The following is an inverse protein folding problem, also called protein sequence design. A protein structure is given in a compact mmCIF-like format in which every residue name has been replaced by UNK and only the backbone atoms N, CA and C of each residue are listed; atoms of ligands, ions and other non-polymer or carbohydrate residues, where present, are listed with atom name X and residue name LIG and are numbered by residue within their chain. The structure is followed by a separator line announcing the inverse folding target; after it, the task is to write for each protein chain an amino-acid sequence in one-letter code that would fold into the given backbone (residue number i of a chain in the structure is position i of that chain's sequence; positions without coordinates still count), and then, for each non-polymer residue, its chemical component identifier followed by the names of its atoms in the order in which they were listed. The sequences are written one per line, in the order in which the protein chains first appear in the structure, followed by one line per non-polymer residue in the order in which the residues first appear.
data_IF_706924493478
#
_entry.id   IF_706924493478
#
_cell.length_a   1.000
_cell.length_b   1.000
_cell.length_c   1.000
_cell.angle_alpha   90.00
_cell.angle_beta   90.00
_cell.angle_gamma   90.00
#
_symmetry.space_group_name_H-M   'P 1'
#
loop_
_entity.id
_entity.type
_entity.pdbx_description
1 polymer ?
#
# COMPACT_ATOMS: atom_id res chain seq x y z
N UNK A 1 -17.03 -64.96 -28.47
CA UNK A 1 -17.70 -63.93 -29.26
C UNK A 1 -17.86 -62.45 -28.22
N UNK A 2 -17.75 -61.23 -28.64
CA UNK A 2 -17.89 -59.85 -28.25
C UNK A 2 -18.07 -59.79 -26.53
N UNK A 3 -17.52 -58.67 -26.13
CA UNK A 3 -16.45 -57.62 -26.81
C UNK A 3 -16.60 -56.69 -25.21
N UNK A 4 -15.54 -56.07 -25.05
CA UNK A 4 -14.78 -55.77 -23.33
C UNK A 4 -15.96 -54.23 -23.90
N UNK A 5 -15.80 -53.52 -22.57
CA UNK A 5 -15.22 -52.13 -22.40
C UNK A 5 -14.98 -51.79 -20.89
N UNK A 6 -14.07 -50.89 -20.60
CA UNK A 6 -13.57 -50.68 -19.59
C UNK A 6 -13.90 -49.26 -18.95
N UNK A 7 -13.98 -48.78 -17.97
CA UNK A 7 -14.41 -47.58 -17.31
C UNK A 7 -13.88 -46.19 -17.82
N UNK A 8 -14.83 -45.31 -18.56
CA UNK A 8 -14.17 -44.12 -18.59
C UNK A 8 -13.66 -43.57 -17.40
N UNK A 9 -12.54 -42.92 -17.62
CA UNK A 9 -12.43 -41.79 -17.00
C UNK A 9 -12.56 -40.49 -16.52
N UNK A 10 -12.61 -39.89 -15.14
CA UNK A 10 -13.03 -38.68 -14.44
C UNK A 10 -12.35 -37.91 -15.30
N UNK A 11 -12.97 -36.84 -15.67
CA UNK A 11 -12.29 -35.95 -16.67
C UNK A 11 -12.77 -34.40 -15.38
N UNK A 12 -11.11 -33.77 -15.60
CA UNK A 12 -11.46 -32.77 -14.18
C UNK A 12 -12.65 -31.70 -13.96
N UNK A 13 -13.46 -31.60 -13.23
CA UNK A 13 -13.93 -30.14 -12.64
C UNK A 13 -13.18 -29.09 -13.22
N UNK A 14 -13.73 -28.27 -14.31
CA UNK A 14 -13.08 -26.70 -14.39
C UNK A 14 -14.32 -26.28 -13.91
N UNK A 15 -13.43 -24.88 -12.68
CA UNK A 15 -13.77 -24.28 -12.05
C UNK A 15 -14.89 -23.28 -12.70
N UNK A 16 -16.29 -23.72 -12.91
CA UNK A 16 -17.14 -22.73 -13.40
C UNK A 16 -17.60 -21.06 -12.90
N UNK A 17 -17.00 -20.09 -12.99
CA UNK A 17 -17.35 -18.89 -12.71
C UNK A 17 -19.25 -18.65 -12.26
N UNK A 18 -19.04 -18.44 -11.34
CA UNK A 18 -20.92 -18.48 -11.35
C UNK A 18 -21.11 -16.82 -12.18
N UNK A 19 -21.91 -16.85 -13.38
CA UNK A 19 -22.41 -15.88 -13.86
C UNK A 19 -23.79 -15.57 -13.75
N UNK A 20 -24.14 -14.81 -12.53
CA UNK A 20 -25.32 -14.38 -12.29
C UNK A 20 -26.23 -13.26 -13.58
N UNK A 21 -26.97 -14.12 -13.56
CA UNK A 21 -28.53 -13.56 -14.57
C UNK A 21 -29.06 -13.28 -13.91
N UNK A 22 -29.07 -11.75 -14.21
CA UNK A 22 -30.30 -10.71 -13.37
C UNK A 22 -31.62 -11.08 -13.85
N UNK A 23 -32.05 -11.37 -13.04
CA UNK A 23 -34.16 -11.51 -13.32
C UNK A 23 -34.42 -10.61 -13.91
N UNK A 24 -34.69 -10.55 -15.11
CA UNK A 24 -35.74 -9.69 -16.18
C UNK A 24 -37.06 -9.83 -15.00
N UNK A 25 -37.68 -8.58 -13.97
CA UNK A 25 -39.27 -8.66 -14.38
C UNK A 25 -39.63 -7.15 -14.13
N UNK A 26 -40.88 -6.98 -14.71
CA UNK A 26 -41.71 -5.69 -15.46
C UNK A 26 -40.80 -4.57 -16.30
N UNK A 27 -41.00 -4.74 -17.65
CA UNK A 27 -41.48 -3.50 -18.47
C UNK A 27 -41.85 -2.69 -17.50
N UNK A 28 -41.05 -1.59 -17.15
CA UNK A 28 -40.93 0.24 -17.25
C UNK A 28 -40.54 0.97 -18.66
N UNK A 29 -41.21 1.53 -19.51
CA UNK A 29 -40.72 2.54 -20.47
C UNK A 29 -39.72 2.99 -20.71
N UNK A 30 -38.56 2.99 -21.29
CA UNK A 30 -37.89 3.76 -21.33
C UNK A 30 -37.90 5.34 -21.12
N UNK A 31 -37.33 5.73 -20.24
CA UNK A 31 -37.13 7.08 -20.45
C UNK A 31 -36.07 7.60 -21.65
N UNK A 32 -37.18 8.57 -22.35
CA UNK A 32 -36.32 9.08 -23.59
C UNK A 32 -34.94 9.88 -23.46
N UNK A 33 -33.76 9.59 -24.14
CA UNK A 33 -32.35 10.01 -23.83
C UNK A 33 -32.85 11.95 -24.23
N UNK A 34 -33.11 12.27 -22.74
CA UNK A 34 -32.80 13.73 -22.55
C UNK A 34 -31.95 14.35 -23.88
N UNK A 35 -32.11 15.82 -24.24
CA UNK A 35 -31.36 16.31 -25.49
C UNK A 35 -30.20 16.90 -24.65
N UNK A 36 -29.12 16.25 -25.06
CA UNK A 36 -27.66 16.90 -24.32
C UNK A 36 -27.76 18.40 -24.41
N UNK A 37 -27.83 19.26 -23.85
CA UNK A 37 -27.68 20.74 -23.55
C UNK A 37 -25.79 21.04 -23.80
N UNK A 38 -25.33 21.47 -24.65
CA UNK A 38 -23.98 21.95 -24.43
C UNK A 38 -24.23 23.15 -23.65
N UNK A 39 -23.16 22.60 -22.85
CA UNK A 39 -22.90 23.39 -21.40
C UNK A 39 -22.88 22.98 -19.69
N UNK A 40 -22.85 21.67 -19.82
CA UNK A 40 -22.63 21.16 -18.11
C UNK A 40 -21.13 21.76 -17.72
N UNK A 41 -21.13 22.86 -17.49
CA UNK A 41 -20.42 23.43 -16.89
C UNK A 41 -19.94 22.46 -15.52
N UNK A 42 -18.48 22.55 -15.84
CA UNK A 42 -17.90 22.11 -14.48
C UNK A 42 -18.98 22.39 -13.22
N UNK A 43 -19.36 22.08 -12.44
CA UNK A 43 -19.16 23.19 -11.07
C UNK A 43 -17.94 23.49 -10.40
N UNK A 44 -17.86 24.74 -10.07
CA UNK A 44 -16.66 25.61 -9.84
C UNK A 44 -16.28 24.64 -8.52
N UNK A 45 -14.78 24.07 -8.63
CA UNK A 45 -14.15 23.96 -7.60
C UNK A 45 -14.33 24.30 -6.22
N UNK A 46 -15.27 24.09 -5.27
CA UNK A 46 -15.74 24.55 -3.97
C UNK A 46 -14.54 23.90 -3.31
N UNK A 47 -13.93 24.96 -2.59
CA UNK A 47 -12.60 24.66 -1.79
C UNK A 47 -13.12 23.73 -0.84
N UNK A 48 -11.70 23.05 -0.86
CA UNK A 48 -12.03 21.72 -0.03
C UNK A 48 -12.03 21.82 1.67
N UNK A 49 -12.96 21.95 2.31
CA UNK A 49 -12.83 21.89 3.48
C UNK A 49 -11.79 20.91 4.19
N UNK A 50 -10.70 21.32 4.25
CA UNK A 50 -9.67 20.20 5.28
C UNK A 50 -10.18 20.21 6.79
N UNK A 51 -9.87 18.99 7.12
CA UNK A 51 -10.19 18.25 8.77
C UNK A 51 -8.95 19.24 9.39
N UNK A 52 -10.14 19.95 10.40
CA UNK A 52 -8.58 20.29 11.67
C UNK A 52 -7.77 19.33 12.56
N UNK A 53 -6.71 19.92 12.57
CA UNK A 53 -5.48 18.93 13.09
C UNK A 53 -6.41 18.36 14.48
N UNK A 54 -7.15 18.93 15.25
CA UNK A 54 -8.49 18.27 16.23
C UNK A 54 -8.83 16.77 16.29
N UNK A 55 -9.44 16.89 14.91
CA UNK A 55 -10.65 15.70 14.19
C UNK A 55 -9.13 15.05 14.00
N UNK A 56 -8.23 15.37 13.32
CA UNK A 56 -7.07 14.19 12.93
C UNK A 56 -6.58 13.42 14.59
N UNK A 57 -6.01 14.30 15.04
CA UNK A 57 -5.91 13.93 16.40
C UNK A 57 -6.83 12.55 17.45
N UNK A 58 -8.36 13.44 17.06
CA UNK A 58 -9.08 12.55 17.70
C UNK A 58 -9.52 11.03 17.12
N UNK A 59 -9.25 11.07 15.67
CA UNK A 59 -9.40 10.00 15.03
C UNK A 59 -8.08 9.04 15.39
N UNK A 60 -7.04 9.76 15.30
CA UNK A 60 -5.85 8.78 15.48
C UNK A 60 -5.54 8.18 16.57
N UNK A 61 -6.19 8.82 17.88
CA UNK A 61 -6.78 8.07 19.39
C UNK A 61 -7.30 6.88 19.46
N UNK A 62 -8.29 7.13 18.63
CA UNK A 62 -9.43 6.44 18.38
C UNK A 62 -8.83 5.00 17.71
N UNK A 63 -8.19 5.02 16.83
CA UNK A 63 -7.20 3.90 15.64
C UNK A 63 -6.29 3.63 16.68
N UNK A 64 -5.76 4.16 17.08
CA UNK A 64 -4.26 3.67 17.72
C UNK A 64 -4.74 3.09 19.52
N UNK A 65 -6.06 3.06 19.79
CA UNK A 65 -6.69 2.51 21.03
C UNK A 65 -6.67 0.98 20.55
N UNK A 66 -7.57 1.26 19.67
CA UNK A 66 -8.36 -0.16 19.11
C UNK A 66 -7.12 -0.96 18.51
N UNK A 67 -6.24 -0.48 17.65
CA UNK A 67 -5.51 -1.49 16.99
C UNK A 67 -4.02 -1.86 17.76
N UNK A 68 -4.08 -1.12 19.14
CA UNK A 68 -2.85 -1.32 20.03
C UNK A 68 -3.39 -2.72 20.48
N UNK A 69 -5.36 -3.01 21.09
CA UNK A 69 -5.29 -4.08 21.71
C UNK A 69 -5.38 -5.12 20.57
N UNK A 70 -5.08 -5.20 19.51
CA UNK A 70 -5.08 -6.33 19.13
C UNK A 70 -3.99 -7.23 18.69
N UNK A 71 -4.10 -8.62 18.54
CA UNK A 71 -2.87 -9.81 18.41
C UNK A 71 -2.37 -9.17 17.52
N UNK A 72 -2.36 -8.73 16.33
CA UNK A 72 -0.91 -8.16 15.82
C UNK A 72 -0.23 -7.08 16.23
N UNK A 73 -0.56 -5.85 16.97
CA UNK A 73 0.02 -5.28 17.44
C UNK A 73 1.31 -6.00 18.38
N UNK A 74 0.60 -6.75 19.36
CA UNK A 74 1.56 -7.48 20.39
C UNK A 74 2.41 -8.55 19.52
N UNK A 75 2.19 -9.21 18.40
CA UNK A 75 3.35 -9.96 17.87
C UNK A 75 4.37 -8.74 16.84
N UNK A 76 3.79 -7.91 16.36
CA UNK A 76 4.68 -6.52 16.49
C UNK A 76 5.50 -5.94 16.83
N UNK A 77 5.15 -5.95 18.53
CA UNK A 77 6.46 -5.86 19.35
C UNK A 77 7.31 -6.89 19.83
N UNK A 78 6.45 -8.12 20.15
CA UNK A 78 7.27 -8.93 20.21
C UNK A 78 8.76 -9.75 18.72
N UNK A 79 8.09 -9.49 17.41
CA UNK A 79 8.86 -9.56 16.24
C UNK A 79 10.13 -8.98 16.67
N UNK A 80 9.74 -7.19 16.94
CA UNK A 80 11.09 -6.87 16.74
C UNK A 80 11.27 -6.91 18.46
N UNK A 81 11.11 -7.13 19.41
CA UNK A 81 12.27 -7.66 20.80
C UNK A 81 12.88 -8.48 19.98
N UNK A 82 12.68 -9.40 19.61
CA UNK A 82 13.50 -11.06 19.68
C UNK A 82 13.95 -10.64 18.17
N UNK A 83 14.22 -9.60 17.57
CA UNK A 83 15.39 -9.82 16.48
C UNK A 83 16.30 -8.20 16.51
N UNK A 84 16.07 -7.62 17.78
CA UNK A 84 17.01 -6.34 17.49
C UNK A 84 18.35 -6.18 17.91
N UNK A 85 18.64 -7.46 18.54
CA UNK A 85 20.04 -7.95 18.48
C UNK A 85 21.04 -8.19 17.43
N UNK A 86 19.87 -8.82 16.30
CA UNK A 86 20.14 -9.18 15.09
C UNK A 86 20.44 -8.36 13.85
N UNK A 87 20.66 -7.10 14.11
CA UNK A 87 21.04 -5.87 12.85
C UNK A 87 21.34 -4.46 13.70
N UNK A 88 22.52 -3.77 13.09
CA UNK A 88 22.67 -2.66 13.55
C UNK A 88 21.69 -1.80 14.94
N UNK A 89 22.35 -0.84 15.56
CA UNK A 89 21.34 -0.21 16.26
C UNK A 89 20.92 1.20 15.37
N UNK A 90 19.57 1.35 15.17
CA UNK A 90 18.46 2.25 14.67
C UNK A 90 18.97 3.30 15.96
N UNK A 91 19.76 4.30 15.05
CA UNK A 91 19.79 5.63 15.26
C UNK A 91 18.78 6.90 14.79
N UNK A 92 17.99 6.45 13.67
CA UNK A 92 17.23 7.36 13.38
C UNK A 92 15.93 6.27 12.12
N UNK A 93 14.93 6.99 12.44
CA UNK A 93 13.98 6.46 11.70
C UNK A 93 13.30 7.56 10.59
N UNK A 94 12.84 6.61 9.73
CA UNK A 94 12.25 7.37 8.39
C UNK A 94 10.96 6.40 7.58
N UNK A 95 10.01 7.70 7.92
CA UNK A 95 8.45 6.99 7.14
C UNK A 95 8.39 7.51 5.98
N UNK A 96 8.14 6.98 4.85
CA UNK A 96 7.85 7.66 3.55
C UNK A 96 6.04 6.96 3.23
N UNK A 97 5.39 8.17 3.13
CA UNK A 97 4.48 8.21 1.91
C UNK A 97 3.29 7.12 3.00
N UNK A 98 3.19 7.26 4.07
CA UNK A 98 2.05 7.08 4.80
C UNK A 98 0.34 7.75 4.86
N UNK A 99 0.58 8.44 3.93
CA UNK A 99 -0.38 8.68 3.15
C UNK A 99 -1.17 9.84 3.80
N UNK A 100 -2.38 10.53 3.89
CA UNK A 100 -2.68 12.14 4.19
C UNK A 100 -4.01 11.35 5.33
N UNK A 101 -4.06 11.74 6.37
CA UNK A 101 -4.95 11.87 7.39
C UNK A 101 -6.39 12.14 7.03
N UNK A 102 -6.36 13.06 5.85
CA UNK A 102 -7.87 13.93 5.29
C UNK A 102 -7.94 13.09 3.81
N UNK A 103 -8.14 12.19 3.39
CA UNK A 103 -8.06 11.58 1.94
C UNK A 103 -9.31 11.89 1.50
N UNK A 104 -8.99 12.23 -0.25
CA UNK A 104 -9.85 13.34 -0.98
C UNK A 104 -11.40 12.47 -0.97
N UNK A 105 -11.10 11.66 -0.98
CA UNK A 105 -12.31 10.91 -1.10
C UNK A 105 -13.34 10.46 0.29
N UNK A 106 -12.86 10.74 1.41
CA UNK A 106 -13.39 10.10 2.45
C UNK A 106 -12.98 8.79 3.24
N UNK A 107 -12.65 7.84 1.94
CA UNK A 107 -12.42 6.78 2.13
C UNK A 107 -12.06 5.98 3.06
N UNK A 108 -13.06 4.97 4.24
CA UNK A 108 -12.99 4.61 5.43
C UNK A 108 -11.76 3.62 5.69
N UNK A 109 -11.26 3.01 4.69
CA UNK A 109 -10.30 1.79 4.32
C UNK A 109 -8.70 2.80 3.92
N UNK A 110 -9.41 4.04 3.46
CA UNK A 110 -7.42 4.44 3.30
C UNK A 110 -7.15 5.37 4.55
N UNK A 111 -7.99 5.94 5.17
CA UNK A 111 -8.03 6.24 6.40
C UNK A 111 -7.43 5.58 7.63
N UNK A 112 -8.15 4.24 7.55
CA UNK A 112 -7.72 3.33 8.65
C UNK A 112 -6.31 2.91 8.41
N UNK A 113 -6.05 2.62 7.11
CA UNK A 113 -4.55 2.41 6.68
C UNK A 113 -3.79 3.00 6.97
N UNK A 114 -3.57 4.63 7.03
CA UNK A 114 -2.57 5.55 7.06
C UNK A 114 -2.67 5.50 8.45
N UNK A 115 -3.70 5.43 9.49
CA UNK A 115 -3.59 5.79 11.25
C UNK A 115 -3.18 4.56 11.85
N UNK A 116 -3.72 3.12 11.17
CA UNK A 116 -2.77 1.67 11.22
C UNK A 116 -1.08 1.85 11.11
N UNK A 117 -0.97 2.41 9.66
CA UNK A 117 0.84 2.35 9.46
C UNK A 117 1.20 3.36 10.18
N UNK A 118 1.03 4.59 10.67
CA UNK A 118 1.40 5.02 11.64
C UNK A 118 1.71 4.91 13.00
N UNK A 119 0.92 4.48 13.57
CA UNK A 119 1.22 3.41 14.92
C UNK A 119 2.00 2.34 14.82
N UNK A 120 1.73 1.56 13.76
CA UNK A 120 2.56 0.68 13.11
C UNK A 120 4.38 1.11 13.09
N UNK A 121 4.48 1.83 12.49
CA UNK A 121 5.94 2.12 12.59
C UNK A 121 6.40 2.70 13.66
N UNK A 122 5.44 3.71 14.64
CA UNK A 122 5.59 4.21 15.77
C UNK A 122 6.05 3.20 16.93
N UNK A 123 5.12 1.90 17.14
CA UNK A 123 5.23 0.86 17.43
C UNK A 123 6.66 -0.06 17.77
N UNK A 124 7.11 0.14 16.22
CA UNK A 124 8.71 -0.07 16.11
C UNK A 124 9.35 0.52 16.80
N UNK A 125 9.49 2.01 16.63
CA UNK A 125 10.04 3.03 17.33
C UNK A 125 10.16 3.04 19.14
N UNK A 126 9.41 2.77 19.46
CA UNK A 126 9.07 2.77 20.65
C UNK A 126 9.32 1.61 21.25
N UNK A 127 9.27 0.46 20.72
CA UNK A 127 9.85 -0.95 21.40
C UNK A 127 11.51 -0.53 21.00
N UNK A 128 12.24 -0.13 20.02
CA UNK A 128 13.74 -0.15 19.56
C UNK A 128 14.24 1.01 20.60
N UNK A 129 13.08 2.31 21.17
CA UNK A 129 13.41 3.38 22.03
C UNK A 129 13.69 2.85 23.51
N UNK A 130 13.18 2.16 23.50
CA UNK A 130 13.26 1.41 25.32
C UNK A 130 14.03 0.45 25.23
N UNK A 131 14.33 -0.15 23.95
CA UNK A 131 15.43 -1.67 24.34
C UNK A 131 16.78 -0.36 24.25
N UNK A 132 17.45 0.36 23.79
CA UNK A 132 18.35 1.10 23.59
C UNK A 132 18.28 2.34 24.37
N UNK A 133 17.09 1.96 25.12
CA UNK A 133 17.30 3.27 26.08
C UNK A 133 17.66 4.66 25.83
N UNK A 134 17.09 5.06 24.65
CA UNK A 134 17.70 6.60 23.49
C UNK A 134 16.33 6.25 23.03
N UNK A 135 16.16 8.02 22.94
CA UNK A 135 15.03 8.45 21.53
C UNK A 135 15.59 8.17 20.03
N UNK A 136 14.68 7.87 19.75
CA UNK A 136 15.08 7.67 17.94
C UNK A 136 14.38 8.77 17.33
N UNK A 137 14.51 9.98 16.86
CA UNK A 137 13.97 10.88 15.91
C UNK A 137 13.72 10.21 14.70
N UNK A 138 12.48 10.88 14.67
CA UNK A 138 11.78 10.46 13.10
C UNK A 138 11.19 11.39 12.34
N UNK A 139 11.14 11.17 11.36
CA UNK A 139 11.30 12.34 9.83
C UNK A 139 10.27 11.40 9.19
N UNK A 140 9.22 12.30 8.73
CA UNK A 140 8.21 12.22 7.59
C UNK A 140 8.01 11.98 6.25
N UNK A 141 7.81 11.57 5.27
CA UNK A 141 7.42 12.38 3.81
C UNK A 141 6.82 11.51 3.67
N UNK A 142 5.78 12.59 2.77
CA UNK A 142 4.57 12.31 1.94
C UNK A 142 3.93 13.68 1.03
N UNK A 143 4.04 13.25 -0.09
CA UNK A 143 3.79 14.27 -1.23
C UNK A 143 2.36 14.99 -1.52
N UNK A 144 1.28 14.11 -0.24
CA UNK A 144 -0.07 14.83 -0.11
C UNK A 144 -0.14 15.00 1.46
N UNK A 145 0.65 15.29 1.89
CA UNK A 145 0.15 16.19 3.31
C UNK A 145 -0.06 17.52 3.33
N UNK A 146 -0.97 17.71 3.71
CA UNK A 146 -1.62 18.94 4.22
C UNK A 146 -1.12 19.70 5.23
N UNK A 147 -0.93 20.91 5.27
CA UNK A 147 -0.76 21.43 6.15
C UNK A 147 -0.86 20.69 7.95
N UNK A 148 -2.42 20.88 8.12
CA UNK A 148 -3.04 20.28 8.99
C UNK A 148 -2.63 18.50 9.73
N UNK A 149 -1.93 17.77 8.95
CA UNK A 149 -1.28 16.10 9.01
C UNK A 149 0.09 16.60 9.28
N UNK A 150 0.88 17.79 8.55
CA UNK A 150 2.08 18.27 9.24
C UNK A 150 2.10 19.02 10.60
N UNK A 151 1.23 19.42 10.78
CA UNK A 151 0.78 20.07 12.45
C UNK A 151 1.07 18.82 13.26
N UNK A 152 -0.15 17.87 12.86
CA UNK A 152 -0.28 17.09 13.83
C UNK A 152 0.52 16.04 14.31
N UNK A 153 1.49 15.48 12.72
CA UNK A 153 2.80 15.01 13.03
C UNK A 153 3.85 15.48 14.00
N UNK A 154 4.07 17.16 13.79
CA UNK A 154 4.72 17.78 14.80
C UNK A 154 4.05 17.85 15.92
N UNK A 155 2.78 18.32 16.20
CA UNK A 155 2.69 17.91 17.73
C UNK A 155 2.75 16.65 18.08
N UNK A 156 2.88 15.40 17.87
CA UNK A 156 3.54 14.24 18.20
C UNK A 156 5.12 14.09 18.39
N UNK A 157 5.98 15.17 18.34
CA UNK A 157 7.06 15.38 18.29
C UNK A 157 7.84 14.92 17.29
N UNK A 158 7.63 14.93 15.74
CA UNK A 158 8.01 14.17 14.93
C UNK A 158 8.32 15.62 14.10
N UNK A 159 9.45 15.14 12.89
CA UNK A 159 10.05 16.01 11.97
C UNK A 159 8.92 15.98 10.29
N UNK A 160 8.39 16.61 9.51
CA UNK A 160 8.11 16.51 8.39
C UNK A 160 9.20 17.35 7.60
N UNK A 161 9.38 16.38 6.82
CA UNK A 161 10.46 16.91 5.67
C UNK A 161 9.83 16.91 4.14
N UNK A 162 10.35 17.96 3.61
CA UNK A 162 10.12 17.40 1.98
C UNK A 162 11.16 16.96 1.07
N UNK A 163 10.60 16.44 0.02
CA UNK A 163 11.31 15.68 -0.93
C UNK A 163 12.39 16.41 -1.55
N UNK A 164 13.96 16.23 -1.92
CA UNK A 164 14.41 14.45 -1.31
C UNK A 164 14.48 14.16 0.09
N UNK A 165 14.56 15.33 1.04
CA UNK A 165 15.65 15.24 2.38
C UNK A 165 15.33 13.77 2.93
N UNK A 166 14.28 13.11 3.30
CA UNK A 166 13.94 11.89 3.81
C UNK A 166 14.86 10.73 3.25
N UNK A 167 15.19 10.78 1.47
CA UNK A 167 15.67 9.56 0.80
C UNK A 167 17.07 9.94 1.29
N UNK A 168 17.94 11.29 1.30
CA UNK A 168 18.68 11.81 1.55
C UNK A 168 19.57 11.65 3.45
N UNK A 169 18.57 11.38 4.17
CA UNK A 169 18.69 10.99 5.10
C UNK A 169 19.43 9.62 5.57
N UNK A 170 18.83 8.46 4.60
CA UNK A 170 19.04 6.84 4.89
C UNK A 170 20.49 7.00 4.92
N UNK A 171 21.18 6.17 5.68
CA UNK A 171 22.23 5.18 6.13
C UNK A 171 22.17 4.11 7.01
N UNK A 172 23.47 3.43 7.21
CA UNK A 172 23.25 1.96 8.03
C UNK A 172 22.48 2.01 9.62
N UNK A 173 21.91 2.84 10.12
CA UNK A 173 21.93 3.33 11.57
C UNK A 173 20.65 3.68 11.32
N UNK A 174 19.88 3.46 10.11
CA UNK A 174 18.01 4.19 9.84
C UNK A 174 17.46 2.88 10.05
N UNK A 175 16.18 3.13 10.39
CA UNK A 175 15.05 2.69 10.33
C UNK A 175 14.70 3.26 9.35
N UNK A 176 13.99 2.43 7.79
CA UNK A 176 12.86 2.54 6.90
C UNK A 176 11.97 2.14 6.75
N UNK A 177 10.86 2.96 6.90
CA UNK A 177 9.49 2.13 6.95
C UNK A 177 8.70 2.68 5.36
N UNK A 178 8.33 1.73 4.81
CA UNK A 178 8.34 2.57 3.29
C UNK A 178 6.77 1.25 2.77
N UNK A 179 5.81 1.80 3.28
CA UNK A 179 4.66 0.27 2.86
C UNK A 179 3.89 0.47 1.59
N UNK A 180 3.58 0.06 0.94
CA UNK A 180 3.30 0.06 -0.77
C UNK A 180 3.99 1.11 -1.15
N UNK A 181 5.71 1.44 -1.31
CA UNK A 181 5.56 2.13 -2.31
C UNK A 181 6.18 1.24 -3.39
N UNK A 182 6.71 2.39 -4.31
CA UNK A 182 6.71 1.98 -6.12
C UNK A 182 8.64 1.30 -5.95
N UNK A 183 8.99 0.85 -6.96
CA UNK A 183 10.46 0.06 -7.13
C UNK A 183 11.10 1.37 -7.25
N UNK A 184 11.34 2.44 -8.09
CA UNK A 184 11.76 3.64 -7.82
C UNK A 184 12.05 4.03 -6.65
N UNK A 185 10.88 4.39 -5.93
CA UNK A 185 11.17 5.07 -4.30
C UNK A 185 12.07 3.82 -3.68
N UNK A 186 12.13 2.56 -4.11
CA UNK A 186 13.04 2.05 -3.34
C UNK A 186 14.06 1.48 -3.68
N UNK A 187 14.29 1.87 -5.26
CA UNK A 187 15.89 2.31 -5.19
C UNK A 187 16.29 3.25 -4.89
N UNK A 188 16.00 4.73 -4.90
CA UNK A 188 16.13 6.09 -4.64
C UNK A 188 16.40 5.78 -3.15
N UNK A 189 15.49 5.29 -2.39
CA UNK A 189 16.00 4.73 -0.47
C UNK A 189 17.28 4.36 -0.43
N UNK A 190 17.50 3.19 -0.87
CA UNK A 190 18.45 2.57 -1.00
C UNK A 190 19.66 2.25 -1.68
N UNK A 191 19.80 3.50 -2.34
CA UNK A 191 20.74 3.50 -3.31
C UNK A 191 22.05 3.99 -2.34
N UNK A 192 22.12 4.57 -1.92
CA UNK A 192 23.60 4.87 -0.80
C UNK A 192 23.92 3.67 0.61
N UNK A 193 22.57 3.54 1.01
CA UNK A 193 23.05 2.53 2.13
C UNK A 193 22.11 1.57 2.69
N UNK A 194 22.49 0.44 2.67
CA UNK A 194 21.54 -0.45 3.57
C UNK A 194 20.96 -0.25 4.82
N UNK A 195 20.18 0.18 5.60
CA UNK A 195 19.43 0.49 6.23
C UNK A 195 19.24 -0.58 7.17
N UNK A 196 19.49 -0.01 8.28
CA UNK A 196 19.72 -0.84 9.70
C UNK A 196 18.34 -2.22 9.72
N UNK A 197 17.39 -1.58 9.22
CA UNK A 197 16.03 -1.69 9.48
C UNK A 197 15.20 -1.61 8.34
N UNK A 198 14.72 -2.60 7.45
CA UNK A 198 13.37 -1.77 6.21
C UNK A 198 12.26 -2.48 6.49
N UNK A 199 11.32 -2.12 6.62
CA UNK A 199 9.70 -2.51 6.52
C UNK A 199 9.21 -2.30 5.40
N UNK A 200 8.62 -2.87 4.23
CA UNK A 200 8.47 -2.07 3.00
C UNK A 200 7.53 -3.70 2.46
N UNK A 201 7.39 -3.45 1.27
CA UNK A 201 6.22 -4.39 0.47
C UNK A 201 7.48 -5.12 -0.23
N UNK A 202 7.30 -6.41 0.13
CA UNK A 202 8.01 -7.85 -0.17
C UNK A 202 8.45 -7.83 -1.48
N UNK A 203 9.60 -8.24 -2.14
CA UNK A 203 10.26 -8.38 -3.41
C UNK A 203 9.59 -9.39 -4.37
N UNK A 204 9.08 -10.55 -3.84
CA UNK A 204 7.94 -11.12 -4.29
C UNK A 204 6.86 -10.54 -5.09
N UNK A 205 6.13 -9.51 -4.81
CA UNK A 205 4.87 -8.31 -5.58
C UNK A 205 5.72 -8.19 -6.94
N UNK A 206 6.84 -7.50 -6.77
CA UNK A 206 7.60 -7.04 -8.09
C UNK A 206 8.22 -8.38 -9.05
N UNK A 207 8.80 -9.19 -8.42
CA UNK A 207 8.96 -10.42 -9.19
C UNK A 207 7.83 -11.13 -10.64
N UNK A 208 6.59 -10.96 -9.66
CA UNK A 208 5.42 -11.22 -10.42
C UNK A 208 4.96 -10.47 -11.83
N UNK A 209 5.38 -9.02 -11.87
CA UNK A 209 5.75 -8.41 -12.96
C UNK A 209 6.70 -8.14 -13.89
N UNK A 210 8.07 -9.17 -13.03
CA UNK A 210 9.05 -9.16 -14.07
C UNK A 210 8.92 -9.61 -15.74
N UNK A 211 7.96 -11.22 -15.00
CA UNK A 211 7.64 -12.16 -16.33
C UNK A 211 6.71 -11.66 -17.00
N UNK A 212 6.04 -10.38 -17.57
CA UNK A 212 5.46 -10.44 -18.70
C UNK A 212 6.02 -9.23 -19.37
N UNK A 213 6.99 -9.32 -20.13
CA UNK A 213 7.07 -9.92 -22.02
C UNK A 213 8.49 -10.44 -22.86
N UNK A 214 7.55 -11.70 -23.38
CA UNK A 214 7.95 -12.45 -24.00
C UNK A 214 7.40 -13.80 -24.75
N UNK A 215 6.42 -13.94 -24.44
CA UNK A 215 5.78 -14.88 -25.20
C UNK A 215 4.87 -14.78 -26.15
N UNK A 216 4.73 -13.96 -27.01
CA UNK A 216 4.49 -13.61 -28.08
C UNK A 216 5.03 -13.43 -29.14
N UNK A 217 5.68 -14.53 -29.98
CA UNK A 217 6.22 -14.25 -31.72
C UNK A 217 7.45 -15.25 -31.57
N UNK A 218 6.96 -16.42 -31.20
CA UNK A 218 7.99 -17.52 -32.00
C UNK A 218 7.05 -18.61 -31.99
N UNK A 219 6.18 -18.60 -33.39
CA UNK A 219 5.88 -19.85 -33.92
C UNK A 219 4.86 -19.18 -35.37
N UNK A 220 5.61 -19.61 -35.76
CA UNK A 220 5.50 -19.22 -37.74
C UNK A 220 6.80 -18.86 -38.24
N UNK A 221 7.71 -19.49 -39.69
CA UNK A 221 7.56 -19.84 -40.45
C UNK A 221 8.25 -20.57 -40.79
N UNK A 222 8.26 -22.28 -40.71
CA UNK A 222 8.97 -23.43 -41.57
C UNK A 222 8.16 -23.34 -42.87
N UNK A 223 8.81 -23.44 -43.81
CA UNK A 223 8.51 -24.09 -45.11
C UNK A 223 7.60 -23.19 -46.07
N UNK A 224 8.00 -22.43 -47.10
CA UNK A 224 7.49 -23.25 -48.67
C UNK A 224 8.84 -22.79 -49.52
N UNK A 225 10.24 -23.87 -49.71
CA UNK A 225 10.78 -24.01 -50.78
C UNK A 225 9.99 -25.01 -51.94
N UNK A 226 9.12 -24.64 -52.62
CA UNK A 226 9.22 -25.06 -54.15
C UNK A 226 8.28 -24.32 -55.18
N UNK A 227 8.45 -23.17 -55.59
CA UNK A 227 8.19 -23.74 -57.14
C UNK A 227 9.03 -22.81 -58.13
N UNK A 228 9.95 -23.14 -58.97
CA UNK A 228 10.22 -22.74 -60.10
C UNK A 228 11.41 -22.31 -60.01
#
# INVERSE_FOLDING_TARGET
MAAADLPDTDKPKQEEWTHVKSKSRFRRNAPRPSPKLPGASSKPDEPRIHKSVADITTEYDSFKTRWRDTACHTKLRELVETNAAKHRTVRKAVCLGVGTFDPEDGGWDAKRRTYIQLDGFLTVVEVLSELYKETIPCSFQEPRFTPNDTEFLTNLGHQVVESPAAFEAVDEDTLVFAVHMYRPIYEATLEKASPAMFVGTGWDVWDEYVISPLVAGRDADTSLDSLR
#
